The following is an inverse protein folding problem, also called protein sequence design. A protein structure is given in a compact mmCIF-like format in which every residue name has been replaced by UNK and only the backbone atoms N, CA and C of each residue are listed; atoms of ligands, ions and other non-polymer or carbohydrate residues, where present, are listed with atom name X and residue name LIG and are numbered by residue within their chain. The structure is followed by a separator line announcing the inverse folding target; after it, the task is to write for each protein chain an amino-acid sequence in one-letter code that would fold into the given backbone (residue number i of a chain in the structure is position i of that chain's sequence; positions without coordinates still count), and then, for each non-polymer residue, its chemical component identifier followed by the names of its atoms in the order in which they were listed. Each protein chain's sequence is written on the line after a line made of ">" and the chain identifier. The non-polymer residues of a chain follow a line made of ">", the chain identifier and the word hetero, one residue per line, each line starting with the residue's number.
data_IF_660899228307
#
_entry.id   IF_660899228307
#
_cell.length_a   1.000
_cell.length_b   1.000
_cell.length_c   1.000
_cell.angle_alpha   90.00
_cell.angle_beta   90.00
_cell.angle_gamma   90.00
#
_symmetry.space_group_name_H-M   'P 1'
#
loop_
_entity.id
_entity.type
_entity.pdbx_description
1 polymer ?
#
# COMPACT_ATOMS: atom_id res chain seq x y z
N UNK A 1 -65.58 26.79 -36.22
CA UNK A 1 -64.76 26.00 -35.98
C UNK A 1 -65.83 25.11 -35.86
N UNK A 2 -65.96 23.94 -36.15
CA UNK A 2 -66.74 22.64 -36.04
C UNK A 2 -66.89 21.91 -34.34
N UNK A 3 -68.18 22.27 -33.83
CA UNK A 3 -68.61 22.21 -32.26
C UNK A 3 -67.61 20.58 -31.73
N UNK A 4 -67.86 19.39 -32.83
CA UNK A 4 -66.67 18.49 -32.07
C UNK A 4 -65.02 18.75 -32.45
N UNK A 5 -64.54 19.28 -32.87
CA UNK A 5 -63.17 19.77 -32.91
C UNK A 5 -62.96 20.64 -31.91
N UNK A 6 -63.27 21.36 -31.67
CA UNK A 6 -63.77 22.52 -30.44
C UNK A 6 -63.43 22.15 -28.97
N UNK A 7 -64.89 20.65 -28.78
CA UNK A 7 -64.75 19.88 -27.58
C UNK A 7 -62.99 18.68 -27.69
N UNK A 8 -62.77 18.06 -28.92
CA UNK A 8 -61.64 17.40 -28.98
C UNK A 8 -60.61 17.99 -28.54
N UNK A 9 -60.47 19.47 -29.12
CA UNK A 9 -59.07 20.20 -28.84
C UNK A 9 -58.99 20.51 -27.20
N UNK A 10 -59.91 20.84 -26.81
CA UNK A 10 -60.12 21.08 -25.43
C UNK A 10 -59.84 19.55 -24.39
N UNK A 11 -60.53 18.40 -25.14
CA UNK A 11 -60.04 17.13 -23.83
C UNK A 11 -58.51 16.91 -24.38
N UNK A 12 -57.89 17.14 -25.91
CA UNK A 12 -56.74 17.01 -25.64
C UNK A 12 -55.76 17.67 -25.13
N UNK A 13 -55.91 19.05 -25.32
CA UNK A 13 -55.45 20.00 -24.07
C UNK A 13 -55.06 19.62 -22.55
N UNK A 14 -56.28 19.29 -22.06
CA UNK A 14 -56.28 18.77 -20.90
C UNK A 14 -55.74 17.43 -20.24
N UNK A 15 -55.62 16.67 -21.38
CA UNK A 15 -54.81 15.44 -21.16
C UNK A 15 -52.99 16.02 -21.15
N UNK A 16 -52.85 16.38 -22.10
CA UNK A 16 -51.48 17.28 -22.11
C UNK A 16 -51.00 18.09 -20.94
N UNK A 17 -51.87 18.76 -20.66
CA UNK A 17 -51.64 19.50 -19.11
C UNK A 17 -51.12 18.66 -18.31
N UNK A 18 -52.24 17.29 -17.88
CA UNK A 18 -52.64 16.80 -16.99
C UNK A 18 -50.75 15.99 -16.74
N UNK A 19 -50.35 15.19 -18.49
CA UNK A 19 -49.48 14.36 -18.48
C UNK A 19 -48.39 15.34 -18.47
N UNK A 20 -47.85 16.97 -18.72
CA UNK A 20 -46.79 17.31 -18.24
C UNK A 20 -47.05 17.68 -16.60
N UNK A 21 -48.14 18.27 -16.11
CA UNK A 21 -48.32 18.16 -14.44
C UNK A 21 -47.70 17.34 -13.57
N UNK A 22 -47.81 15.64 -14.27
CA UNK A 22 -47.37 14.75 -13.64
C UNK A 22 -46.35 14.66 -13.82
N UNK A 23 -45.67 15.04 -15.19
CA UNK A 23 -44.03 14.58 -15.35
C UNK A 23 -43.58 15.61 -14.71
N UNK A 24 -43.93 16.97 -14.13
CA UNK A 24 -42.81 18.19 -13.35
C UNK A 24 -43.28 16.81 -12.07
N UNK A 25 -44.02 17.17 -11.61
CA UNK A 25 -44.37 16.73 -10.05
C UNK A 25 -43.49 15.24 -9.84
N UNK A 26 -43.34 14.39 -11.10
CA UNK A 26 -41.99 12.77 -11.00
C UNK A 26 -41.12 13.33 -10.99
N UNK A 27 -40.68 14.11 -11.69
CA UNK A 27 -38.91 15.15 -11.56
C UNK A 27 -38.66 15.88 -10.26
N UNK A 28 -39.64 16.51 -9.38
CA UNK A 28 -39.78 17.22 -8.33
C UNK A 28 -40.13 15.91 -7.21
N UNK A 29 -40.45 15.08 -7.81
CA UNK A 29 -40.64 13.84 -6.78
C UNK A 29 -39.63 12.80 -6.30
N UNK A 30 -38.81 12.57 -7.65
CA UNK A 30 -37.72 12.29 -7.53
C UNK A 30 -36.19 12.71 -6.59
N UNK A 31 -36.59 14.31 -7.23
CA UNK A 31 -35.64 15.15 -6.41
C UNK A 31 -35.64 15.15 -4.82
N UNK A 32 -36.64 14.85 -4.64
CA UNK A 32 -37.65 15.38 -3.61
C UNK A 32 -37.11 13.99 -2.55
N UNK A 33 -36.65 12.84 -3.06
CA UNK A 33 -36.10 11.57 -2.47
C UNK A 33 -37.37 10.93 -2.07
N UNK A 34 -38.77 11.22 -3.32
CA UNK A 34 -39.72 10.28 -3.06
C UNK A 34 -39.85 8.56 -3.89
N UNK A 35 -40.05 7.93 -3.78
CA UNK A 35 -40.04 6.64 -4.26
C UNK A 35 -38.94 6.13 -3.97
N UNK A 36 -38.90 4.57 -4.67
CA UNK A 36 -37.59 3.96 -4.11
C UNK A 36 -36.05 4.37 -5.19
N UNK A 37 -36.26 5.22 -5.89
CA UNK A 37 -35.18 5.59 -7.05
C UNK A 37 -35.05 7.08 -6.16
N UNK A 38 -35.98 7.87 -5.90
CA UNK A 38 -35.49 9.12 -5.16
C UNK A 38 -35.11 9.61 -4.21
N UNK A 39 -35.04 8.16 -3.09
CA UNK A 39 -34.64 7.63 -2.23
C UNK A 39 -33.15 7.29 -2.64
N UNK A 40 -32.79 6.66 -3.04
CA UNK A 40 -31.81 6.05 -3.35
C UNK A 40 -30.88 7.10 -3.91
N UNK A 41 -31.13 8.07 -4.58
CA UNK A 41 -30.56 9.27 -4.99
C UNK A 41 -30.04 10.29 -4.10
N UNK A 42 -31.23 10.23 -3.18
CA UNK A 42 -31.33 11.39 -2.19
C UNK A 42 -30.26 10.91 -1.10
N UNK A 43 -30.05 9.63 -0.52
CA UNK A 43 -28.62 9.14 0.23
C UNK A 43 -27.56 9.03 -1.20
N UNK A 44 -27.42 9.01 -1.73
CA UNK A 44 -25.97 9.10 -3.00
C UNK A 44 -25.53 10.28 -3.53
N UNK A 45 -26.65 11.10 -3.49
CA UNK A 45 -25.83 13.00 -4.11
C UNK A 45 -25.26 13.47 -3.35
N UNK A 46 -24.66 13.28 -2.09
CA UNK A 46 -24.49 13.76 -1.00
C UNK A 46 -22.30 12.93 -1.33
N UNK A 47 -22.97 12.36 -1.44
CA UNK A 47 -21.87 11.40 -1.81
C UNK A 47 -20.78 11.11 -2.55
N UNK A 48 -21.32 11.56 -3.69
CA UNK A 48 -20.97 11.75 -5.27
C UNK A 48 -20.47 12.96 -5.00
N UNK A 49 -21.32 14.14 -4.67
CA UNK A 49 -20.43 15.72 -4.55
C UNK A 49 -19.42 15.57 -3.88
N UNK A 50 -19.76 15.12 -2.61
CA UNK A 50 -18.16 15.18 -1.30
C UNK A 50 -16.86 14.30 -2.62
N UNK A 51 -17.41 12.97 -2.68
CA UNK A 51 -16.30 12.18 -4.04
C UNK A 51 -15.86 13.33 -4.84
N UNK A 52 -16.31 13.92 -5.43
CA UNK A 52 -16.12 14.98 -6.90
C UNK A 52 -15.71 16.11 -6.40
N UNK A 53 -15.35 16.82 -5.34
CA UNK A 53 -14.72 17.74 -3.98
C UNK A 53 -13.60 17.54 -3.55
N UNK A 54 -13.25 15.99 -2.72
CA UNK A 54 -12.20 15.95 -2.14
C UNK A 54 -10.57 16.49 -3.57
N UNK A 55 -10.12 16.78 -2.09
CA UNK A 55 -9.08 17.67 -2.05
C UNK A 55 -7.80 16.34 -3.02
N UNK A 56 -8.12 15.54 -2.29
CA UNK A 56 -6.53 13.92 -2.70
C UNK A 56 -6.76 14.01 -4.06
N UNK A 57 -8.40 14.01 -4.58
CA UNK A 57 -8.28 13.87 -6.32
C UNK A 57 -7.10 14.90 -7.20
N UNK A 58 -7.37 16.48 -6.60
CA UNK A 58 -6.37 17.18 -7.25
C UNK A 58 -5.13 16.32 -7.82
N UNK A 59 -4.42 15.84 -6.52
CA UNK A 59 -3.05 15.54 -6.60
C UNK A 59 -2.91 14.04 -7.61
N UNK A 60 -3.94 13.59 -7.99
CA UNK A 60 -3.96 12.85 -9.26
C UNK A 60 -4.15 13.40 -10.42
N UNK A 61 -5.10 14.28 -10.87
CA UNK A 61 -5.35 14.96 -11.77
C UNK A 61 -4.10 15.84 -12.22
N UNK A 62 -3.47 16.00 -11.02
CA UNK A 62 -1.72 16.95 -11.65
C UNK A 62 -1.05 16.02 -12.00
N UNK A 63 -1.24 14.40 -12.09
CA UNK A 63 -0.28 13.70 -12.61
C UNK A 63 -0.68 12.68 -13.86
N UNK A 64 -1.89 13.47 -14.52
CA UNK A 64 -2.88 13.29 -15.41
C UNK A 64 -3.79 11.85 -15.53
N UNK A 65 -4.21 11.56 -14.20
CA UNK A 65 -5.05 10.43 -13.90
C UNK A 65 -6.44 11.58 -13.09
N UNK A 66 -7.22 10.80 -13.86
CA UNK A 66 -8.63 11.51 -14.07
C UNK A 66 -9.49 10.26 -12.98
N UNK A 67 -10.20 10.75 -11.90
CA UNK A 67 -11.34 9.90 -10.80
C UNK A 67 -12.36 11.20 -11.11
N UNK A 68 -13.24 10.50 -11.35
CA UNK A 68 -15.05 11.15 -11.52
C UNK A 68 -16.13 9.79 -10.66
N UNK A 69 -17.29 10.11 -9.68
CA UNK A 69 -18.21 9.69 -9.66
C UNK A 69 -19.41 10.26 -9.84
N UNK A 70 -20.12 9.40 -10.89
CA UNK A 70 -21.62 9.65 -11.26
C UNK A 70 -22.85 8.37 -10.59
N UNK A 71 -23.47 9.01 -10.34
CA UNK A 71 -24.89 7.89 -10.06
C UNK A 71 -25.76 8.01 -11.34
N UNK A 72 -25.55 6.28 -11.55
CA UNK A 72 -26.19 5.70 -12.44
C UNK A 72 -27.52 4.69 -11.69
N UNK A 73 -28.46 4.83 -12.29
CA UNK A 73 -29.72 4.48 -11.69
C UNK A 73 -29.28 3.78 -9.80
N UNK A 74 -29.65 2.81 -9.47
CA UNK A 74 -29.55 2.52 -8.05
C UNK A 74 -27.67 2.18 -7.43
N UNK A 75 -26.66 2.82 -8.20
CA UNK A 75 -25.54 2.80 -8.24
C UNK A 75 -24.83 3.87 -8.39
N UNK A 76 -23.16 4.10 -7.96
CA UNK A 76 -22.17 4.97 -7.90
C UNK A 76 -21.40 4.35 -8.78
N UNK A 77 -21.28 4.72 -9.81
CA UNK A 77 -20.10 4.30 -11.18
C UNK A 77 -18.86 5.66 -10.52
N UNK A 78 -17.56 4.62 -10.38
CA UNK A 78 -15.62 5.81 -10.32
C UNK A 78 -15.91 5.54 -11.51
N UNK A 79 -15.36 5.84 -12.62
CA UNK A 79 -14.15 6.55 -13.50
C UNK A 79 -12.83 6.17 -12.89
N UNK A 80 -11.93 6.06 -13.02
CA UNK A 80 -10.48 6.11 -13.24
C UNK A 80 -9.74 6.30 -14.16
N UNK A 81 -9.52 6.76 -14.96
CA UNK A 81 -9.11 7.43 -16.59
C UNK A 81 -7.26 7.88 -16.45
N UNK A 82 -6.43 7.44 -16.74
CA UNK A 82 -5.60 8.00 -17.48
C UNK A 82 -5.43 8.57 -19.05
N UNK A 83 -3.94 8.90 -19.30
CA UNK A 83 -4.24 9.28 -20.68
C UNK A 83 -4.30 8.26 -21.40
N UNK A 84 -4.27 7.05 -21.38
CA UNK A 84 -3.95 5.83 -21.99
C UNK A 84 -5.33 4.41 -22.00
N UNK A 85 -5.81 4.53 -20.60
CA UNK A 85 -6.96 3.18 -20.32
C UNK A 85 -8.42 4.78 -19.46
N UNK A 86 -8.67 4.01 -19.41
CA UNK A 86 -9.91 3.91 -18.30
C UNK A 86 -10.60 2.83 -18.06
N UNK A 87 -10.54 2.81 -16.04
CA UNK A 87 -11.23 1.35 -15.52
C UNK A 87 -12.77 2.05 -14.97
N UNK A 88 -13.38 1.09 -14.95
CA UNK A 88 -15.11 1.44 -14.13
C UNK A 88 -15.02 0.83 -13.14
N UNK A 89 -15.44 1.23 -12.09
CA UNK A 89 -15.79 0.50 -10.61
C UNK A 89 -17.68 1.18 -10.62
N UNK A 90 -18.27 0.07 -10.24
CA UNK A 90 -19.53 -0.17 -9.64
C UNK A 90 -19.63 -0.34 -8.16
N UNK A 91 -19.94 0.42 -7.54
CA UNK A 91 -20.84 0.44 -5.99
C UNK A 91 -22.17 0.76 -6.20
N UNK A 92 -22.53 -1.25 -5.94
CA UNK A 92 -24.03 -1.04 -6.11
C UNK A 92 -24.90 -0.67 -4.51
N UNK A 93 -25.83 -0.20 -4.55
CA UNK A 93 -26.83 0.19 -3.61
C UNK A 93 -27.30 -0.88 -3.32
N UNK A 94 -26.94 -1.25 -1.86
CA UNK A 94 -27.79 -2.49 -0.88
C UNK A 94 -28.37 -2.30 -0.03
N UNK A 95 -29.36 -2.92 0.53
CA UNK A 95 -29.99 -3.42 1.65
C UNK A 95 -29.60 -4.24 2.15
N UNK A 96 -28.66 -4.32 3.34
CA UNK A 96 -28.31 -5.71 3.89
C UNK A 96 -28.55 -6.07 4.99
N UNK A 97 -29.28 -6.24 5.86
CA UNK A 97 -29.86 -6.33 6.83
C UNK A 97 -30.50 -5.38 7.91
N UNK A 98 -31.24 -4.43 6.54
CA UNK A 98 -31.60 -3.13 7.43
C UNK A 98 -30.23 -1.63 7.44
N UNK A 99 -29.35 -2.28 7.13
CA UNK A 99 -28.26 -1.27 6.87
C UNK A 99 -28.30 -0.85 5.07
N UNK A 100 -28.05 0.22 4.89
CA UNK A 100 -27.49 0.31 3.63
C UNK A 100 -26.17 0.90 3.31
N UNK A 101 -25.78 0.21 2.44
CA UNK A 101 -24.42 0.03 1.92
C UNK A 101 -24.18 0.17 0.44
N UNK A 102 -22.78 0.91 0.37
CA UNK A 102 -22.68 0.82 -1.14
C UNK A 102 -21.41 -0.51 -1.24
N UNK A 103 -21.89 -1.54 -1.94
CA UNK A 103 -21.06 -2.09 -2.20
C UNK A 103 -20.25 -2.54 -3.23
N UNK A 104 -19.01 -3.23 -3.56
CA UNK A 104 -17.98 -3.26 -4.28
C UNK A 104 -17.29 -4.48 -4.15
N UNK A 105 -17.29 -5.11 -5.50
CA UNK A 105 -16.17 -6.41 -5.70
C UNK A 105 -15.40 -6.21 -6.92
N UNK A 106 -14.28 -6.49 -6.67
CA UNK A 106 -13.22 -6.56 -7.53
C UNK A 106 -11.93 -7.53 -7.41
N UNK A 107 -11.40 -8.06 -8.98
CA UNK A 107 -10.40 -8.60 -8.64
C UNK A 107 -8.62 -8.48 -8.24
N UNK A 108 -8.24 -9.29 -7.48
CA UNK A 108 -7.05 -9.29 -7.46
C UNK A 108 -6.17 -8.54 -8.56
N UNK A 109 -6.77 -9.00 -9.44
CA UNK A 109 -5.47 -8.03 -10.68
C UNK A 109 -5.81 -6.49 -10.46
N UNK A 110 -7.06 -6.14 -10.32
CA UNK A 110 -7.42 -4.40 -10.37
C UNK A 110 -6.82 -4.27 -8.71
N UNK A 111 -6.55 -5.07 -7.93
CA UNK A 111 -6.28 -3.87 -6.64
C UNK A 111 -5.70 -2.78 -6.36
N UNK A 112 -5.14 -2.27 -7.14
CA UNK A 112 -3.85 -1.03 -6.65
C UNK A 112 -4.45 -0.21 -6.99
N UNK A 113 -5.48 -0.33 -8.09
CA UNK A 113 -6.21 0.93 -8.69
C UNK A 113 -7.59 0.88 -7.98
N UNK A 114 -8.45 -0.12 -7.49
CA UNK A 114 -9.53 -0.06 -6.79
C UNK A 114 -9.33 0.03 -5.44
N UNK A 115 -8.01 -0.22 -4.81
CA UNK A 115 -7.94 0.38 -3.46
C UNK A 115 -7.94 1.88 -3.76
N UNK A 116 -7.43 2.50 -4.39
CA UNK A 116 -7.26 3.75 -4.23
C UNK A 116 -8.96 4.79 -4.67
N UNK A 117 -10.04 3.72 -5.45
CA UNK A 117 -11.33 4.10 -5.83
C UNK A 117 -12.08 3.80 -4.10
N UNK A 118 -11.68 2.27 -3.66
CA UNK A 118 -12.38 2.21 -2.50
C UNK A 118 -12.02 3.43 -1.34
N UNK A 119 -11.14 4.25 -1.10
CA UNK A 119 -10.48 4.90 -0.11
C UNK A 119 -10.85 6.39 -0.39
N UNK A 120 -11.20 6.78 -1.49
CA UNK A 120 -12.26 7.63 -1.49
C UNK A 120 -13.23 7.36 -1.43
N UNK A 121 -13.81 6.26 -1.89
CA UNK A 121 -15.63 6.19 -1.75
C UNK A 121 -15.78 6.17 0.07
N UNK A 122 -14.84 5.56 1.18
CA UNK A 122 -14.87 5.49 2.26
C UNK A 122 -14.50 7.16 2.59
N UNK A 123 -13.75 7.65 2.69
CA UNK A 123 -13.74 9.20 2.66
C UNK A 123 -15.30 10.14 2.21
N UNK A 124 -15.30 10.12 0.98
CA UNK A 124 -16.80 10.94 0.79
C UNK A 124 -17.93 10.45 1.90
N UNK A 125 -17.89 9.42 1.98
CA UNK A 125 -18.81 8.55 2.88
C UNK A 125 -18.70 9.48 4.15
N UNK A 126 -17.47 8.93 4.58
CA UNK A 126 -17.11 9.97 5.85
C UNK A 126 -17.33 11.13 5.98
N UNK A 127 -16.93 12.10 5.21
CA UNK A 127 -17.28 13.66 4.58
C UNK A 127 -18.85 13.79 4.80
N UNK A 128 -19.62 12.80 4.36
CA UNK A 128 -21.43 12.92 4.23
C UNK A 128 -21.76 12.82 5.13
N UNK A 129 -20.90 11.89 7.15
CA UNK A 129 -21.25 11.98 7.83
C UNK A 129 -20.90 12.84 8.67
N UNK A 130 -19.92 13.55 8.28
CA UNK A 130 -19.26 14.69 9.05
C UNK A 130 -18.20 15.17 9.66
N UNK A 131 -17.16 14.09 8.78
CA UNK A 131 -16.01 14.20 9.31
C UNK A 131 -14.77 14.81 8.45
N UNK A 132 -13.98 15.17 8.58
CA UNK A 132 -13.19 15.87 8.08
C UNK A 132 -12.18 14.83 6.83
N UNK A 133 -11.83 15.57 5.77
CA UNK A 133 -10.92 14.87 4.34
C UNK A 133 -9.83 14.46 4.97
N UNK A 134 -9.70 12.99 4.74
CA UNK A 134 -8.57 12.52 5.44
C UNK A 134 -8.38 11.98 6.86
N UNK A 135 -9.26 12.00 7.49
CA UNK A 135 -9.23 11.75 8.85
C UNK A 135 -9.38 10.12 9.12
N UNK A 136 -10.01 9.71 7.89
CA UNK A 136 -10.15 7.70 7.64
C UNK A 136 -9.05 7.31 7.82
N UNK A 137 -8.05 7.67 6.94
CA UNK A 137 -6.73 7.21 6.48
C UNK A 137 -6.00 7.81 7.45
N UNK A 138 -5.85 8.78 7.82
CA UNK A 138 -4.72 9.00 8.73
C UNK A 138 -5.00 8.44 10.13
N UNK A 139 -6.24 7.63 10.19
CA UNK A 139 -6.68 6.69 11.49
C UNK A 139 -6.26 4.75 11.35
N UNK A 140 -6.79 4.96 9.85
CA UNK A 140 -7.13 3.16 9.31
C UNK A 140 -6.23 3.16 8.44
N UNK A 141 -5.65 2.19 8.08
CA UNK A 141 -5.69 1.13 6.39
C UNK A 141 -6.54 0.31 6.22
N UNK A 142 -6.78 -0.02 4.94
CA UNK A 142 -7.70 -0.62 4.41
C UNK A 142 -7.72 -2.13 4.76
N UNK A 143 -6.76 -2.53 5.33
CA UNK A 143 -5.93 -3.72 5.94
C UNK A 143 -7.50 -3.75 7.33
N UNK A 144 -7.28 -3.03 8.67
CA UNK A 144 -8.10 -2.79 9.39
C UNK A 144 -9.08 -3.41 9.27
N UNK A 145 -9.79 -2.36 7.84
CA UNK A 145 -11.11 -3.22 7.43
C UNK A 145 -11.66 -4.62 7.49
N UNK A 146 -10.47 -5.58 7.23
CA UNK A 146 -10.80 -6.80 6.84
C UNK A 146 -11.13 -7.26 9.00
N UNK A 147 -11.36 -6.14 9.95
CA UNK A 147 -11.30 -6.71 11.41
C UNK A 147 -12.81 -5.89 11.43
N UNK A 148 -13.35 -5.23 10.56
CA UNK A 148 -14.61 -4.63 10.93
C UNK A 148 -15.50 -4.89 10.40
N UNK A 149 -16.88 -4.77 11.11
CA UNK A 149 -18.32 -4.92 10.35
C UNK A 149 -19.06 -3.93 9.47
N UNK A 150 -20.24 -4.06 8.78
CA UNK A 150 -20.89 -3.02 7.97
C UNK A 150 -21.67 -2.02 9.35
N UNK A 151 -21.87 -2.81 10.54
CA UNK A 151 -22.31 -2.04 11.51
C UNK A 151 -21.07 -1.05 12.28
N UNK A 152 -19.90 -1.06 12.15
CA UNK A 152 -18.52 -0.04 12.18
C UNK A 152 -18.48 0.66 11.36
N UNK A 153 -19.69 0.73 9.75
CA UNK A 153 -18.72 1.74 9.23
C UNK A 153 -18.37 1.09 7.67
N UNK A 154 -17.64 0.75 7.74
CA UNK A 154 -16.67 -0.39 6.56
C UNK A 154 -16.36 -1.60 6.66
N UNK A 155 -16.82 -2.70 5.73
CA UNK A 155 -15.61 -4.24 5.68
C UNK A 155 -15.69 -4.66 4.75
N UNK A 156 -14.29 -5.40 4.51
CA UNK A 156 -13.67 -5.60 3.61
C UNK A 156 -13.75 -7.45 3.47
N UNK A 157 -13.59 -7.86 2.69
CA UNK A 157 -13.14 -9.36 2.98
C UNK A 157 -12.30 -9.80 1.98
N UNK A 158 -11.23 -10.06 1.82
CA UNK A 158 -10.53 -10.56 0.54
C UNK A 158 -10.77 -11.90 0.63
N UNK A 159 -10.60 -12.74 -1.14
CA UNK A 159 -10.59 -14.03 -1.55
C UNK A 159 -9.27 -14.00 -2.04
N UNK A 160 -8.86 -15.71 -2.32
CA UNK A 160 -7.35 -15.31 -3.44
C UNK A 160 -7.32 -14.87 -4.60
N UNK A 161 -9.31 -14.64 -4.78
CA UNK A 161 -9.38 -14.19 -5.80
C UNK A 161 -9.19 -12.17 -6.06
N UNK A 162 -10.47 -12.12 -5.55
CA UNK A 162 -11.55 -10.95 -5.55
C UNK A 162 -11.80 -10.42 -4.20
N UNK A 163 -11.68 -9.18 -4.42
CA UNK A 163 -12.06 -8.44 -3.23
C UNK A 163 -13.42 -7.72 -2.96
N UNK A 164 -13.70 -8.10 -1.94
CA UNK A 164 -15.67 -7.74 -1.71
C UNK A 164 -15.39 -6.23 -0.49
N UNK A 165 -16.03 -5.28 -0.67
CA UNK A 165 -16.08 -4.31 -0.39
C UNK A 165 -17.18 -3.59 0.42
N UNK A 166 -17.45 -3.45 1.66
CA UNK A 166 -19.14 -2.80 1.98
C UNK A 166 -18.84 -1.54 2.82
N UNK A 167 -19.74 -0.65 2.15
CA UNK A 167 -19.51 0.53 2.99
C UNK A 167 -21.08 1.34 3.71
N UNK A 168 -20.60 1.38 4.91
CA UNK A 168 -22.36 1.99 5.70
C UNK A 168 -22.62 3.35 5.09
N UNK A 169 -23.58 3.63 4.44
CA UNK A 169 -23.43 5.04 3.94
C UNK A 169 -24.12 6.28 5.01
N UNK A 170 -24.52 5.78 6.02
CA UNK A 170 -25.08 6.45 7.08
C UNK A 170 -23.88 6.59 8.65
N UNK A 171 -23.16 5.25 8.58
CA UNK A 171 -22.00 5.10 9.71
C UNK A 171 -21.04 5.44 9.14
N UNK A 172 -19.91 6.22 9.76
CA UNK A 172 -18.61 6.65 9.57
C UNK A 172 -17.82 5.80 10.70
N UNK A 173 -16.72 4.91 10.04
CA UNK A 173 -15.74 3.95 10.46
C UNK A 173 -15.52 5.10 12.12
N UNK A 174 -15.35 6.38 11.80
CA UNK A 174 -14.95 7.34 12.86
C UNK A 174 -15.51 7.72 13.85
N UNK A 175 -16.84 7.19 13.77
CA UNK A 175 -18.44 7.17 14.96
C UNK A 175 -18.49 6.15 15.84
N UNK A 176 -17.84 4.87 14.95
CA UNK A 176 -18.09 3.72 16.25
C UNK A 176 -17.03 3.72 17.14
N UNK A 177 -17.86 3.58 18.27
CA UNK A 177 -17.63 3.02 19.63
C UNK A 177 -16.52 1.66 19.08
N UNK A 178 -15.21 2.10 18.83
CA UNK A 178 -14.03 0.38 18.97
C UNK A 178 -13.33 0.89 20.16
N UNK A 179 -14.45 0.89 21.16
CA UNK A 179 -14.25 1.12 22.51
C UNK A 179 -13.56 -0.22 23.17
N UNK A 180 -12.27 -0.40 22.56
CA UNK A 180 -11.26 -1.41 23.55
C UNK A 180 -9.97 -1.36 22.55
N UNK A 181 -10.00 -0.47 21.54
CA UNK A 181 -8.83 -0.16 21.01
C UNK A 181 -8.47 1.65 21.03
N UNK A 182 -8.08 1.61 21.90
CA UNK A 182 -7.00 3.48 21.92
C UNK A 182 -6.10 2.80 20.76
N UNK A 183 -6.57 2.96 19.66
CA UNK A 183 -5.57 3.58 18.43
C UNK A 183 -6.45 4.03 17.16
N UNK A 184 -6.12 5.69 17.75
CA UNK A 184 -5.76 6.16 17.34
C UNK A 184 -5.02 5.37 15.87
N UNK A 185 -4.86 6.18 14.83
CA UNK A 185 -3.48 5.18 13.62
C UNK A 185 -2.10 4.78 14.27
N UNK A 186 -2.00 3.86 14.80
CA UNK A 186 -0.65 4.25 14.96
C UNK A 186 0.32 4.59 14.30
N UNK A 187 0.86 6.38 14.35
CA UNK A 187 1.60 6.88 13.92
C UNK A 187 2.60 6.17 13.56
N UNK A 188 2.98 5.64 11.91
CA UNK A 188 3.62 4.80 11.36
C UNK A 188 4.18 3.76 12.57
N UNK A 189 4.01 2.74 13.46
CA UNK A 189 4.62 3.11 14.33
C UNK A 189 5.94 1.91 13.93
N UNK A 190 6.18 1.94 12.40
CA UNK A 190 7.70 1.11 12.20
C UNK A 190 8.09 2.53 11.54
N UNK A 191 9.33 2.31 11.82
CA UNK A 191 10.92 3.01 10.88
C UNK A 191 10.40 3.38 9.62
N UNK A 192 10.55 4.81 9.32
CA UNK A 192 10.22 5.27 7.96
C UNK A 192 11.44 6.28 7.10
N UNK A 193 11.35 6.38 6.26
CA UNK A 193 13.11 6.90 5.45
C UNK A 193 13.20 8.50 5.90
N UNK A 194 12.04 9.11 6.81
CA UNK A 194 12.30 10.10 7.39
C UNK A 194 13.01 10.05 9.02
N UNK A 195 12.75 8.96 9.31
CA UNK A 195 13.69 8.77 10.59
C UNK A 195 15.38 8.00 10.49
N UNK A 196 15.16 7.67 9.14
CA UNK A 196 16.57 7.52 8.83
C UNK A 196 17.91 8.16 8.07
N UNK A 197 16.89 9.74 8.36
CA UNK A 197 17.65 10.72 7.12
C UNK A 197 19.37 10.75 7.57
N UNK A 198 19.79 10.80 9.15
CA UNK A 198 21.09 10.87 9.38
C UNK A 198 22.09 9.17 8.76
N UNK A 199 21.64 8.25 8.96
CA UNK A 199 21.69 6.74 9.01
C UNK A 199 23.02 6.29 8.32
N UNK A 200 23.17 6.84 6.91
CA UNK A 200 24.27 7.03 6.30
C UNK A 200 25.98 7.90 6.93
N UNK A 201 25.01 8.78 7.24
CA UNK A 201 26.54 9.52 7.56
C UNK A 201 26.31 9.49 9.04
N UNK A 202 25.78 8.93 9.99
CA UNK A 202 26.11 8.32 11.46
C UNK A 202 27.09 7.26 11.39
N UNK A 203 26.64 6.07 9.62
CA UNK A 203 27.51 5.17 9.70
C UNK A 203 29.00 5.32 9.75
N UNK A 204 29.09 6.56 8.41
CA UNK A 204 30.56 6.68 8.28
C UNK A 204 31.22 7.57 9.25
N UNK A 205 30.86 7.87 10.77
CA UNK A 205 31.27 8.05 11.58
C UNK A 205 32.44 7.69 12.77
N UNK A 206 33.63 7.25 13.44
CA UNK A 206 34.13 6.56 14.18
C UNK A 206 33.42 5.74 14.28
N UNK A 207 32.57 5.90 15.40
CA UNK A 207 31.59 4.95 15.88
C UNK A 207 31.08 3.75 15.35
N UNK A 208 30.99 4.34 14.11
CA UNK A 208 30.34 3.52 12.89
C UNK A 208 28.52 3.17 13.37
N UNK A 209 27.73 3.90 13.68
CA UNK A 209 26.49 3.31 14.87
C UNK A 209 25.06 4.48 14.48
N UNK A 210 24.44 3.51 14.13
CA UNK A 210 23.12 4.49 13.93
C UNK A 210 21.78 3.66 14.75
N UNK A 211 21.43 4.63 15.72
CA UNK A 211 20.24 4.12 15.94
C UNK A 211 18.70 5.14 15.98
N UNK A 212 17.58 4.35 15.89
CA UNK A 212 16.55 4.93 15.82
C UNK A 212 15.46 3.60 16.58
N UNK A 213 14.40 4.94 17.63
CA UNK A 213 13.57 3.68 17.78
C UNK A 213 11.58 4.62 16.99
N UNK A 214 10.48 4.16 16.76
CA UNK A 214 9.82 4.93 16.25
C UNK A 214 8.18 3.01 17.08
N UNK A 215 7.72 4.06 17.92
CA UNK A 215 6.94 3.09 18.61
C UNK A 215 6.88 1.96 19.41
N UNK A 216 7.10 0.83 18.95
CA UNK A 216 7.77 -0.20 19.76
C UNK A 216 8.93 -1.02 19.16
N UNK A 217 9.20 -0.39 17.70
CA UNK A 217 10.42 -0.65 17.12
C UNK A 217 11.55 -0.17 17.31
N UNK A 218 12.91 -0.66 17.76
CA UNK A 218 13.60 -0.57 18.11
C UNK A 218 15.08 -0.57 16.50
N UNK A 219 15.72 0.30 16.24
CA UNK A 219 16.55 -0.23 15.27
C UNK A 219 18.01 -0.10 15.34
N UNK A 220 18.97 -0.91 15.67
CA UNK A 220 20.16 -0.21 15.49
C UNK A 220 20.93 -1.03 14.60
N UNK A 221 21.63 -0.13 13.56
CA UNK A 221 22.29 -0.27 12.66
C UNK A 221 24.41 -0.19 13.01
N UNK A 222 24.88 -1.29 12.59
CA UNK A 222 26.25 -0.78 12.68
C UNK A 222 26.82 -1.31 11.12
N UNK A 223 28.41 -0.73 11.32
CA UNK A 223 29.21 -0.95 10.12
C UNK A 223 30.34 -1.10 10.85
N UNK A 224 31.03 -1.92 9.78
CA UNK A 224 32.47 -2.52 9.64
C UNK A 224 32.91 -2.66 8.76
N UNK A 225 34.12 -2.52 8.43
CA UNK A 225 34.74 -2.71 7.10
C UNK A 225 34.46 -4.00 6.33
N UNK A 226 33.54 -5.21 6.77
CA UNK A 226 33.41 -6.55 6.07
C UNK A 226 32.03 -6.00 5.96
N UNK A 227 30.86 -5.95 7.02
CA UNK A 227 29.50 -5.97 6.96
C UNK A 227 28.62 -4.61 7.64
N UNK A 228 27.79 -4.76 7.17
CA UNK A 228 26.30 -3.81 8.01
C UNK A 228 25.62 -5.35 9.11
N UNK A 229 25.79 -4.52 10.54
CA UNK A 229 24.55 -5.50 11.10
C UNK A 229 23.59 -4.88 11.45
N UNK A 230 22.30 -4.82 11.05
CA UNK A 230 21.42 -4.63 11.13
C UNK A 230 20.43 -5.36 12.24
N UNK A 231 19.75 -4.43 13.71
CA UNK A 231 19.60 -5.42 14.59
C UNK A 231 18.01 -4.52 15.23
N UNK A 232 16.99 -5.28 14.66
CA UNK A 232 15.80 -4.82 14.90
C UNK A 232 15.12 -5.65 15.97
N UNK A 233 14.05 -4.59 16.85
CA UNK A 233 13.36 -5.80 18.17
C UNK A 233 12.10 -4.77 17.99
N UNK A 234 11.10 -5.47 17.77
CA UNK A 234 9.75 -5.13 18.45
C UNK A 234 9.77 -5.23 19.76
N UNK A 235 9.49 -4.34 20.82
CA UNK A 235 9.45 -4.39 21.87
C UNK A 235 8.22 -5.14 22.85
N UNK A 236 7.24 -5.68 22.18
CA UNK A 236 6.03 -6.64 22.58
C UNK A 236 6.53 -8.20 22.15
N UNK A 237 7.53 -8.26 21.82
CA UNK A 237 8.32 -9.75 20.94
C UNK A 237 7.73 -10.07 19.76
N UNK A 238 6.90 -9.51 19.79
CA UNK A 238 6.09 -10.49 18.40
C UNK A 238 7.03 -9.70 16.75
N UNK A 239 6.95 -10.84 16.23
CA UNK A 239 7.37 -10.84 14.50
C UNK A 239 6.40 -10.06 13.54
N UNK A 240 6.01 -8.57 14.40
CA UNK A 240 4.68 -7.89 13.23
C UNK A 240 5.38 -7.13 11.98
N UNK A 241 3.68 -7.09 11.18
CA UNK A 241 4.42 -6.55 10.13
C UNK A 241 4.97 -5.15 9.99
N UNK A 242 4.74 -4.31 11.20
CA UNK A 242 5.19 -3.03 11.59
C UNK A 242 7.15 -3.33 11.84
N UNK A 243 7.33 -4.01 12.54
CA UNK A 243 8.95 -4.87 12.50
C UNK A 243 9.64 -4.67 10.84
N UNK A 244 8.56 -5.92 10.21
CA UNK A 244 9.30 -5.68 8.69
C UNK A 244 9.71 -4.99 8.07
N UNK A 245 8.51 -4.13 8.07
CA UNK A 245 7.99 -3.03 7.39
C UNK A 245 9.51 -1.54 7.54
N UNK A 246 9.75 -1.48 8.88
CA UNK A 246 11.11 -1.10 9.03
C UNK A 246 12.08 -1.86 8.60
N UNK A 247 12.60 -2.94 8.18
CA UNK A 247 13.64 -3.69 7.62
C UNK A 247 13.88 -2.93 6.65
N UNK A 248 12.54 -2.86 5.80
CA UNK A 248 12.51 -3.15 4.40
C UNK A 248 12.80 -1.20 4.23
N UNK A 249 12.20 -0.90 4.80
CA UNK A 249 12.97 0.66 4.91
C UNK A 249 14.22 1.26 5.22
N UNK A 250 14.55 0.16 6.03
CA UNK A 250 16.27 0.36 6.45
C UNK A 250 17.40 -0.06 5.64
N UNK A 251 16.84 -1.43 4.56
CA UNK A 251 17.40 -1.90 4.11
C UNK A 251 17.34 -0.86 2.29
N UNK A 252 16.15 -0.70 1.64
CA UNK A 252 15.97 0.63 1.03
C UNK A 252 16.62 1.52 1.01
N UNK A 253 17.21 2.18 2.24
CA UNK A 253 17.70 3.29 2.59
C UNK A 253 19.24 3.05 2.46
N UNK A 254 19.39 2.04 3.16
CA UNK A 254 21.35 1.77 2.79
C UNK A 254 22.06 1.02 1.43
N UNK A 255 20.85 -0.05 0.24
CA UNK A 255 21.47 -0.16 -0.27
C UNK A 255 20.68 0.40 -1.94
N UNK A 256 21.23 -0.34 -2.77
CA UNK A 256 20.67 0.14 -3.86
C UNK A 256 19.41 -0.57 -4.37
N UNK A 257 18.57 -0.33 -5.50
CA UNK A 257 17.42 -0.67 -6.01
C UNK A 257 17.24 -2.42 -6.32
N UNK A 258 18.26 -3.08 -7.04
CA UNK A 258 18.79 -4.10 -7.02
C UNK A 258 18.85 -5.20 -6.05
N UNK A 259 19.83 -4.13 -4.84
CA UNK A 259 20.11 -5.22 -3.76
C UNK A 259 18.43 -5.29 -2.70
N UNK A 260 17.77 -3.90 -2.95
CA UNK A 260 16.71 -3.73 -2.21
C UNK A 260 15.32 -5.04 -2.67
N UNK A 261 15.39 -5.30 -3.72
CA UNK A 261 14.08 -6.13 -4.49
C UNK A 261 14.82 -7.39 -4.48
N UNK A 262 16.21 -7.78 -4.51
CA UNK A 262 16.41 -8.77 -4.21
C UNK A 262 16.50 -9.34 -2.88
N UNK A 263 16.15 -8.63 -1.98
CA UNK A 263 15.75 -8.94 -1.09
C UNK A 263 14.37 -8.81 -0.42
N UNK A 264 13.88 -8.22 -0.57
CA UNK A 264 12.20 -8.52 -0.99
C UNK A 264 11.84 -9.65 -1.62
N UNK A 265 11.87 -10.00 -2.81
CA UNK A 265 11.81 -11.31 -3.61
C UNK A 265 11.79 -12.68 -2.74
N UNK A 266 12.88 -12.44 -1.92
CA UNK A 266 13.74 -13.47 -1.58
C UNK A 266 13.15 -13.72 0.38
N UNK A 267 12.76 -12.69 0.72
CA UNK A 267 12.53 -12.33 2.08
C UNK A 267 10.96 -12.14 2.10
N UNK A 268 10.24 -12.15 1.78
CA UNK A 268 8.56 -11.76 2.17
C UNK A 268 8.16 -12.19 3.01
N UNK A 269 8.84 -12.85 4.11
CA UNK A 269 8.62 -12.57 5.81
C UNK A 269 9.94 -12.67 6.89
N UNK A 270 9.95 -12.45 7.58
CA UNK A 270 10.91 -12.80 8.82
C UNK A 270 10.32 -13.64 9.64
N UNK A 271 10.12 -14.85 9.14
CA UNK A 271 9.56 -15.76 9.99
C UNK A 271 10.81 -17.24 10.78
N UNK A 272 11.14 -16.86 9.97
CA UNK A 272 13.04 -18.27 10.40
C UNK A 272 13.99 -17.54 9.69
N UNK A 273 15.46 -17.58 10.42
CA UNK A 273 17.05 -17.42 10.68
C UNK A 273 16.88 -18.34 8.91
N UNK A 274 17.61 -17.31 8.15
CA UNK A 274 18.02 -18.13 7.15
C UNK A 274 18.94 -17.34 5.57
N UNK A 275 19.90 -17.79 5.43
CA UNK A 275 20.97 -17.20 4.47
C UNK A 275 20.64 -17.40 3.10
N UNK A 276 20.44 -15.75 2.47
CA UNK A 276 20.38 -15.81 0.92
C UNK A 276 21.09 -14.35 0.22
N UNK A 277 22.09 -15.05 -0.60
CA UNK A 277 22.92 -13.77 -1.33
C UNK A 277 23.38 -13.34 -0.33
N UNK A 278 23.72 -12.06 -0.37
CA UNK A 278 24.60 -11.26 0.76
C UNK A 278 23.96 -11.08 2.08
N UNK A 279 22.85 -11.55 2.00
CA UNK A 279 22.13 -11.73 3.44
C UNK A 279 21.90 -12.68 4.53
N UNK A 280 22.22 -12.49 5.66
CA UNK A 280 22.52 -13.67 6.67
C UNK A 280 21.23 -12.77 7.52
N UNK A 281 20.13 -13.54 7.92
CA UNK A 281 19.19 -13.14 8.73
C UNK A 281 19.09 -14.85 10.17
N UNK A 282 19.16 -14.15 10.91
CA UNK A 282 19.33 -14.60 12.47
C UNK A 282 17.67 -14.12 13.13
N UNK A 283 16.58 -14.66 13.20
CA UNK A 283 15.71 -14.49 14.20
C UNK A 283 16.17 -15.15 15.38
N UNK A 284 15.26 -14.53 16.47
CA UNK A 284 15.91 -15.00 18.24
C UNK A 284 17.27 -14.65 18.60
N UNK A 285 17.85 -13.47 17.73
CA UNK A 285 19.76 -13.82 18.34
C UNK A 285 20.47 -13.35 19.08
N UNK A 286 20.91 -14.48 20.24
CA UNK A 286 21.32 -15.10 21.21
C UNK A 286 22.46 -13.67 21.23
N UNK A 287 22.95 -13.44 22.39
CA UNK A 287 24.07 -12.26 22.48
C UNK A 287 24.69 -11.44 22.33
N UNK A 288 23.18 -10.42 21.95
CA UNK A 288 23.75 -8.96 21.52
C UNK A 288 24.36 -8.20 23.37
N UNK A 289 25.28 -7.59 22.53
CA UNK A 289 26.00 -7.44 23.72
C UNK A 289 25.60 -5.35 23.73
N UNK A 290 24.32 -5.15 22.94
CA UNK A 290 24.28 -3.91 23.25
C UNK A 290 23.58 -3.30 24.22
N UNK A 291 23.36 -2.33 24.77
CA UNK A 291 22.70 -1.48 26.01
C UNK A 291 21.48 -0.64 25.46
N UNK A 292 21.44 -0.96 24.13
CA UNK A 292 20.38 -0.23 23.23
C UNK A 292 19.15 -1.02 23.83
N UNK A 293 19.75 -2.68 23.46
CA UNK A 293 17.95 -3.04 23.86
C UNK A 293 17.90 -3.81 25.16
N UNK A 294 16.90 -3.62 25.76
CA UNK A 294 16.76 -3.89 27.28
C UNK A 294 16.10 -5.39 27.38
N UNK A 295 15.49 -5.53 26.39
CA UNK A 295 15.21 -7.30 26.06
C UNK A 295 15.71 -7.98 25.42
N UNK A 296 16.79 -8.75 25.67
CA UNK A 296 18.19 -9.08 25.23
C UNK A 296 17.08 -10.60 24.05
N UNK A 297 15.98 -10.95 23.66
CA UNK A 297 15.24 -11.60 22.99
C UNK A 297 15.04 -11.70 22.02
N UNK A 298 14.05 -12.18 20.82
CA UNK A 298 13.65 -12.21 20.13
C UNK A 298 14.00 -10.77 18.74
N UNK A 299 15.30 -10.62 19.11
CA UNK A 299 15.99 -9.42 18.45
C UNK A 299 16.38 -10.10 16.83
N UNK A 300 15.47 -9.91 15.72
CA UNK A 300 16.20 -10.30 14.39
C UNK A 300 17.61 -9.45 14.28
N UNK A 301 18.71 -10.61 13.75
CA UNK A 301 19.93 -9.80 13.12
C UNK A 301 19.63 -10.34 11.82
N UNK A 302 20.74 -9.24 11.00
CA UNK A 302 20.38 -9.01 9.74
C UNK A 302 22.25 -8.62 9.53
N UNK A 303 23.28 -9.68 8.96
CA UNK A 303 23.90 -9.26 8.72
C UNK A 303 24.29 -8.94 6.55
N UNK A 304 24.86 -7.99 6.48
CA UNK A 304 25.14 -7.74 5.24
C UNK A 304 26.28 -7.62 4.74
N UNK A 305 26.48 -8.46 4.09
CA UNK A 305 28.23 -8.40 3.84
C UNK A 305 28.58 -7.46 2.11
N UNK A 306 29.43 -6.44 2.86
CA UNK A 306 29.77 -5.28 1.97
C UNK A 306 30.99 -6.28 0.96
N UNK A 307 30.50 -6.40 0.13
CA UNK A 307 31.33 -6.67 -1.12
C UNK A 307 32.86 -6.17 -0.62
N UNK A 308 33.91 -6.62 -0.81
CA UNK A 308 35.38 -6.35 -0.55
C UNK A 308 35.54 -5.51 -2.37
N UNK A 309 35.88 -4.71 -2.21
CA UNK A 309 36.27 -3.94 -3.43
C UNK A 309 37.42 -4.90 -3.50
N UNK A 310 37.55 -5.86 -4.61
CA UNK A 310 38.86 -6.36 -5.45
C UNK A 310 39.76 -5.19 -5.89
N UNK A 311 40.83 -4.27 -5.06
CA UNK A 311 41.69 -3.94 -5.71
C UNK A 311 42.46 -4.72 -6.55
N UNK A 312 41.86 -4.42 -7.76
CA UNK A 312 42.83 -5.00 -8.57
C UNK A 312 44.36 -4.40 -8.49
N UNK A 313 45.19 -4.94 -7.68
CA UNK A 313 46.25 -5.50 -7.56
C UNK A 313 46.59 -6.23 -9.24
N UNK A 314 47.16 -5.53 -10.11
CA UNK A 314 47.85 -5.62 -11.27
C UNK A 314 49.14 -6.02 -11.20
N UNK A 315 49.53 -7.74 -11.20
CA UNK A 315 50.75 -8.06 -11.30
C UNK A 315 51.76 -7.46 -11.89
N UNK A 316 53.04 -6.50 -11.46
CA UNK A 316 53.69 -5.84 -11.81
C UNK A 316 54.21 -7.05 -12.16
N UNK A 317 54.80 -7.13 -13.78
CA UNK A 317 55.71 -7.75 -14.16
C UNK A 317 57.32 -7.33 -13.87
N UNK A 318 57.44 -7.02 -12.95
CA UNK A 318 59.09 -6.98 -12.90
C UNK A 318 60.04 -7.71 -13.34
N UNK A 319 59.91 -7.84 -14.26
CA UNK A 319 61.59 -8.61 -15.12
C UNK A 319 62.72 -8.34 -14.09
N UNK A 320 63.17 -9.10 -13.35
CA UNK A 320 64.36 -8.67 -12.85
C UNK A 320 65.60 -9.97 -13.28
N UNK A 321 66.02 -10.16 -14.28
CA UNK A 321 67.35 -10.97 -14.79
C UNK A 321 68.01 -10.48 -14.19
N UNK A 322 68.54 -11.81 -13.01
CA UNK A 322 69.67 -11.70 -12.35
C UNK A 322 70.11 -13.09 -12.17
N UNK A 323 71.21 -13.57 -13.68
CA UNK A 323 71.96 -15.07 -14.38
C UNK A 323 73.02 -14.79 -12.83
N UNK A 324 73.30 -15.84 -12.28
CA UNK A 324 74.55 -16.11 -12.33
C UNK A 324 74.82 -17.77 -12.31
N UNK A 325 75.82 -17.92 -13.28
CA UNK A 325 76.25 -19.47 -13.27
C UNK A 325 76.17 -20.92 -13.72
N UNK A 326 76.16 -21.27 -14.99
CA UNK A 326 77.45 -22.10 -15.68
C UNK A 326 77.27 -23.41 -14.85
N UNK A 327 76.75 -24.65 -15.42
CA UNK A 327 77.90 -25.32 -16.05
C UNK A 327 76.91 -26.64 -16.84
N UNK A 328 77.69 -27.14 -18.17
CA UNK A 328 77.55 -28.38 -19.11
C UNK A 328 76.95 -29.59 -18.80
N UNK A 329 76.32 -29.84 -19.00
CA UNK A 329 76.50 -30.94 -19.73
C UNK A 329 75.29 -32.22 -20.65
N UNK A 330 75.58 -32.29 -21.84
CA UNK A 330 75.10 -33.29 -23.20
C UNK A 330 74.11 -33.85 -22.31
N UNK A 331 73.46 -34.53 -23.37
CA UNK A 331 72.58 -35.62 -23.90
C UNK A 331 71.48 -35.82 -23.87
N UNK A 332 70.98 -36.16 -25.12
CA UNK A 332 70.16 -37.37 -25.33
C UNK A 332 69.56 -38.59 -25.13
N UNK A 333 68.16 -38.68 -25.22
CA UNK A 333 67.59 -39.25 -26.48
C UNK A 333 65.96 -38.92 -26.53
N UNK A 334 65.54 -39.16 -27.66
CA UNK A 334 64.23 -39.11 -28.19
C UNK A 334 64.23 -40.70 -28.39
N UNK A 335 63.01 -41.05 -27.76
CA UNK A 335 62.25 -42.12 -28.28
C UNK A 335 61.04 -42.67 -27.41
N UNK A 336 59.73 -41.44 -28.50
CA UNK A 336 58.23 -42.50 -27.87
C UNK A 336 57.73 -42.68 -29.43
N UNK A 337 57.88 -44.46 -29.33
CA UNK A 337 56.82 -45.22 -30.40
C UNK A 337 56.62 -46.59 -29.60
N UNK A 338 55.43 -46.44 -29.14
CA UNK A 338 54.24 -47.40 -29.72
C UNK A 338 53.01 -47.29 -28.87
N UNK A 339 51.77 -47.12 -29.41
CA UNK A 339 50.83 -48.14 -29.77
C UNK A 339 50.05 -48.30 -28.74
N UNK A 340 48.50 -47.58 -28.09
CA UNK A 340 47.42 -48.46 -28.67
C UNK A 340 46.22 -47.46 -28.12
#
# INVERSE_FOLDING_TARGET
>A
MNKGNLIRLIIWGTIWVLVLAAGVVGIISYNTGHGVLGAVKHDLEPIVANFNKMKGLKKHSDVGIKIEAKIKDKNVYVSYSTGVSTASFKFEYQDISGEKVLFMKYSSADEAVANIVVEFMIEAVSITNGHEEGLVFERYNLDKFTETGILQGVQIKNTPTDTTVYINIKKSILDSNLDNANTLPEENIYITADDLTTLKDDLNKPEAKFTAAKGKILLLVTKTDKAYTILVQDTTGEYTTNLYSSIKETIKYLFDDTTYKSFENNYPAITTSRKFDKFTITTDAENVTSTFFKVKTKIIKIEVAIASSNTNTTPNTNTNTNDPSNSNTNNNNNTNRKDR
#
